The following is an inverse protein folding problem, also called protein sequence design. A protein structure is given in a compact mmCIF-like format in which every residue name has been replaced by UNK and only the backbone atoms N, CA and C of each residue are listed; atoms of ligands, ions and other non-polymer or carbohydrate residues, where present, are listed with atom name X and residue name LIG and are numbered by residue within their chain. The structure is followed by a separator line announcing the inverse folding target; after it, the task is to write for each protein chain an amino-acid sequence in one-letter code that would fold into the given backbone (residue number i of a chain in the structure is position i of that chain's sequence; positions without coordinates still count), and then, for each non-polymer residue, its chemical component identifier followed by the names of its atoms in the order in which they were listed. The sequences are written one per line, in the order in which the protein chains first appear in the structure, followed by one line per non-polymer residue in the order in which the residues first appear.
data_IF_405009733436
#
_entry.id   IF_405009733436
#
_cell.length_a   1.000
_cell.length_b   1.000
_cell.length_c   1.000
_cell.angle_alpha   90.00
_cell.angle_beta   90.00
_cell.angle_gamma   90.00
#
_symmetry.space_group_name_H-M   'P 1'
#
loop_
_entity.id
_entity.type
_entity.pdbx_description
1 polymer ?
#
# COMPACT_ATOMS: atom_id res chain seq x y z
N UNK A 1 10.15 17.41 21.09
CA UNK A 1 9.93 18.10 20.05
C UNK A 1 8.60 18.70 20.16
N UNK A 2 8.63 20.18 20.16
CA UNK A 2 7.20 20.90 20.07
C UNK A 2 5.92 20.56 19.27
N UNK A 3 4.67 20.62 19.78
CA UNK A 3 4.01 19.59 18.96
C UNK A 3 3.61 19.87 17.37
N UNK A 4 3.76 22.04 16.83
CA UNK A 4 4.05 21.88 15.84
C UNK A 4 4.74 21.66 15.19
N UNK A 5 6.11 21.54 15.25
CA UNK A 5 6.70 20.77 14.49
C UNK A 5 6.97 19.38 14.26
N UNK A 6 6.27 19.32 15.71
CA UNK A 6 5.82 17.32 15.19
C UNK A 6 5.08 17.17 14.03
N UNK A 7 3.89 17.93 14.11
CA UNK A 7 2.98 18.07 12.94
C UNK A 7 3.50 18.19 11.47
N UNK A 8 4.57 19.02 11.66
CA UNK A 8 5.31 19.79 10.09
C UNK A 8 5.80 18.48 9.54
N UNK A 9 6.88 17.90 10.62
CA UNK A 9 7.60 16.63 10.39
C UNK A 9 6.79 15.13 9.52
N UNK A 10 5.57 15.49 10.36
CA UNK A 10 4.47 14.28 9.91
C UNK A 10 4.37 15.01 8.48
N UNK A 11 3.88 15.87 8.23
CA UNK A 11 3.21 16.60 6.98
C UNK A 11 4.35 16.52 5.82
N UNK A 12 5.60 16.30 5.90
CA UNK A 12 7.21 16.14 5.02
C UNK A 12 7.11 14.79 5.02
N UNK A 13 7.15 13.85 6.47
CA UNK A 13 7.19 12.29 5.87
C UNK A 13 6.04 11.60 4.75
N UNK A 14 4.82 12.26 4.90
CA UNK A 14 3.89 11.94 3.70
C UNK A 14 3.87 13.08 2.72
N UNK A 15 4.83 13.75 2.51
CA UNK A 15 4.88 14.51 1.57
C UNK A 15 5.88 13.34 0.34
N UNK A 16 6.98 13.53 1.22
CA UNK A 16 7.98 12.63 0.52
C UNK A 16 8.07 11.31 0.61
N UNK A 17 7.06 10.74 1.01
CA UNK A 17 7.06 8.87 0.93
C UNK A 17 5.89 9.27 -0.46
N UNK A 18 4.84 10.26 -0.83
CA UNK A 18 4.27 10.16 -1.91
C UNK A 18 4.98 11.00 -3.40
N UNK A 19 6.13 11.48 -2.99
CA UNK A 19 7.36 11.86 -3.64
C UNK A 19 8.19 10.48 -4.68
N UNK A 20 8.54 9.63 -3.38
CA UNK A 20 8.88 8.99 -3.97
C UNK A 20 7.86 7.61 -5.38
N UNK A 21 6.94 7.49 -5.29
CA UNK A 21 5.91 6.73 -6.06
C UNK A 21 5.92 7.62 -7.31
N UNK A 22 5.51 8.84 -7.03
CA UNK A 22 5.39 9.68 -8.26
C UNK A 22 6.98 9.96 -9.08
N UNK A 23 7.53 10.18 -8.53
CA UNK A 23 8.89 9.95 -9.40
C UNK A 23 9.13 8.71 -9.54
N UNK A 24 9.25 7.84 -9.51
CA UNK A 24 9.41 6.18 -9.85
C UNK A 24 8.18 5.93 -11.30
N UNK A 25 6.99 6.67 -11.04
CA UNK A 25 5.95 6.94 -12.56
C UNK A 25 7.04 7.73 -13.63
N UNK A 26 7.56 9.13 -13.29
CA UNK A 26 7.84 9.61 -13.81
C UNK A 26 9.56 9.01 -14.45
N UNK A 27 9.71 8.53 -14.13
CA UNK A 27 11.11 7.02 -14.59
C UNK A 27 10.86 6.45 -15.61
N UNK A 28 9.61 5.84 -15.16
CA UNK A 28 9.17 4.79 -15.99
C UNK A 28 8.95 5.81 -17.15
N UNK A 29 7.88 6.80 -17.09
CA UNK A 29 7.51 7.81 -18.38
C UNK A 29 8.66 8.05 -19.42
N UNK A 30 9.87 8.73 -19.00
CA UNK A 30 11.21 8.66 -19.42
C UNK A 30 12.01 7.67 -20.02
N UNK A 31 11.36 6.70 -19.55
CA UNK A 31 12.32 4.92 -20.74
C UNK A 31 11.33 4.99 -21.66
N UNK A 32 9.79 5.30 -21.12
CA UNK A 32 9.00 5.01 -22.62
C UNK A 32 9.20 6.43 -23.92
N UNK A 33 9.72 7.10 -23.32
CA UNK A 33 10.01 8.41 -23.98
C UNK A 33 11.33 8.23 -24.61
N UNK A 34 12.38 7.24 -24.38
CA UNK A 34 13.78 7.15 -24.58
C UNK A 34 14.34 7.81 -24.18
N UNK A 35 14.52 8.38 -23.06
CA UNK A 35 14.97 9.37 -22.51
C UNK A 35 16.41 9.00 -21.03
N UNK A 36 16.80 7.83 -21.31
CA UNK A 36 17.32 7.02 -20.08
C UNK A 36 17.88 7.78 -18.69
N UNK A 37 19.15 9.30 -19.47
CA UNK A 37 19.39 10.03 -18.39
C UNK A 37 18.36 10.70 -17.18
N UNK A 38 17.20 11.04 -17.62
CA UNK A 38 16.46 11.56 -17.09
C UNK A 38 15.22 10.05 -16.45
N UNK A 39 15.41 8.99 -16.65
CA UNK A 39 14.92 8.09 -16.07
C UNK A 39 15.99 7.80 -14.96
N UNK A 40 16.92 7.67 -15.12
CA UNK A 40 18.49 7.58 -14.27
C UNK A 40 18.19 8.64 -13.28
N UNK A 41 17.94 9.74 -13.40
CA UNK A 41 17.79 10.93 -12.66
C UNK A 41 16.68 10.69 -11.72
N UNK A 42 15.43 10.91 -12.53
CA UNK A 42 14.19 10.40 -11.35
C UNK A 42 14.16 9.80 -10.53
N UNK A 43 14.92 7.98 -10.50
CA UNK A 43 14.93 7.12 -9.76
C UNK A 43 15.79 7.43 -8.71
N UNK A 44 17.01 8.55 -8.92
CA UNK A 44 18.16 9.14 -8.03
C UNK A 44 17.61 9.58 -7.39
N UNK A 45 16.63 10.28 -7.78
CA UNK A 45 15.96 11.48 -6.91
C UNK A 45 14.93 10.57 -5.86
N UNK A 46 14.09 10.02 -6.11
CA UNK A 46 13.10 9.10 -5.60
C UNK A 46 14.17 8.48 -4.91
N UNK A 47 15.10 7.37 -4.73
CA UNK A 47 15.87 7.04 -3.56
C UNK A 47 16.30 8.13 -2.59
N UNK A 48 16.71 9.06 -2.89
CA UNK A 48 16.70 10.52 -1.98
C UNK A 48 15.81 10.78 -0.77
N UNK A 49 14.27 10.85 -1.71
CA UNK A 49 12.86 10.89 -1.13
C UNK A 49 12.67 10.15 0.22
N UNK A 50 13.26 8.89 -0.52
CA UNK A 50 13.17 7.15 0.77
C UNK A 50 13.86 7.53 1.48
N UNK A 51 15.47 8.33 1.45
CA UNK A 51 15.49 8.74 2.96
C UNK A 51 15.23 9.68 3.73
N UNK A 52 14.87 11.06 2.88
CA UNK A 52 13.93 11.96 3.63
C UNK A 52 12.56 11.69 4.66
N UNK A 53 11.99 10.65 3.75
CA UNK A 53 10.90 9.72 4.43
C UNK A 53 11.19 9.30 6.11
N UNK A 54 11.96 8.38 5.59
CA UNK A 54 12.95 7.77 6.75
C UNK A 54 13.38 8.33 7.84
N UNK A 55 14.02 8.97 7.38
CA UNK A 55 14.69 10.42 8.63
C UNK A 55 13.58 10.73 9.60
N UNK A 56 12.39 11.38 8.75
CA UNK A 56 11.61 12.23 9.39
C UNK A 56 10.56 11.16 10.15
N UNK A 57 10.01 9.78 9.50
CA UNK A 57 9.66 8.94 10.07
C UNK A 57 10.27 8.21 11.60
N UNK A 58 11.93 8.30 11.32
CA UNK A 58 12.17 8.24 13.00
C UNK A 58 12.27 9.65 13.90
N UNK A 59 12.26 10.29 13.79
CA UNK A 59 11.39 11.49 14.39
C UNK A 59 10.23 11.64 15.16
N UNK A 60 9.44 10.87 14.41
CA UNK A 60 8.04 10.84 15.02
C UNK A 60 7.38 9.34 14.88
N UNK A 61 8.37 8.38 15.20
CA UNK A 61 8.22 6.88 15.29
C UNK A 61 7.52 6.67 16.34
N UNK A 62 8.04 7.52 17.58
CA UNK A 62 7.22 7.50 19.08
C UNK A 62 5.55 7.34 18.93
N UNK A 63 5.32 8.28 17.86
CA UNK A 63 3.49 8.94 17.62
C UNK A 63 3.39 7.58 16.53
N UNK A 64 3.91 7.17 16.03
CA UNK A 64 3.28 6.52 14.47
C UNK A 64 3.42 5.29 14.74
N UNK A 65 4.47 4.25 15.30
CA UNK A 65 4.90 2.88 15.72
C UNK A 65 4.59 3.06 17.03
N UNK A 66 3.69 1.90 17.41
CA UNK A 66 3.52 1.40 18.51
C UNK A 66 4.28 -0.07 18.71
N UNK A 67 3.25 -0.77 19.86
CA UNK A 67 3.70 -2.33 19.89
C UNK A 67 3.15 -2.71 19.15
N UNK A 68 3.01 -3.84 19.00
CA UNK A 68 2.62 -4.75 18.03
C UNK A 68 1.36 -5.01 17.95
N UNK A 69 0.65 -5.21 18.98
CA UNK A 69 -0.38 -5.64 19.22
C UNK A 69 -1.70 -4.10 18.85
N UNK A 70 -1.25 -3.46 19.54
CA UNK A 70 -1.68 -1.53 19.05
C UNK A 70 -1.35 -1.11 17.50
N UNK A 71 -0.78 -1.79 16.52
CA UNK A 71 -0.09 -1.35 15.49
C UNK A 71 -0.90 -2.65 14.93
N UNK A 72 -1.09 -3.82 15.13
CA UNK A 72 -2.17 -4.72 14.49
C UNK A 72 -3.56 -4.17 14.39
N UNK A 73 -4.01 -3.92 15.66
CA UNK A 73 -5.47 -3.09 15.85
C UNK A 73 -6.02 -2.27 15.53
N UNK A 74 -5.04 -0.93 14.97
CA UNK A 74 -4.94 0.30 14.40
C UNK A 74 -4.98 -0.48 12.82
N UNK A 75 -4.21 -1.00 12.33
CA UNK A 75 -4.44 -1.57 10.79
C UNK A 75 -5.37 -2.14 10.52
N UNK A 76 -6.19 -3.39 11.32
CA UNK A 76 -7.11 -3.52 11.35
C UNK A 76 -8.67 -2.74 10.84
N UNK A 77 -8.29 -1.84 11.89
CA UNK A 77 -9.52 -0.76 11.95
C UNK A 77 -9.33 -0.28 10.77
N UNK A 78 -8.31 0.64 10.12
CA UNK A 78 -8.10 1.25 8.78
C UNK A 78 -8.00 0.13 8.07
N UNK A 79 -7.94 -0.74 7.56
CA UNK A 79 -8.67 -1.55 6.46
C UNK A 79 -10.25 -1.98 6.81
N UNK A 80 -10.53 -1.83 7.65
CA UNK A 80 -12.23 -1.71 8.08
C UNK A 80 -12.82 -0.72 7.59
N UNK A 81 -12.31 0.65 8.19
CA UNK A 81 -12.94 1.90 7.86
C UNK A 81 -12.81 2.32 6.12
N UNK A 82 -11.83 1.57 5.09
CA UNK A 82 -11.15 1.55 3.89
C UNK A 82 -12.10 1.01 3.25
N UNK A 83 -11.93 -0.66 2.97
CA UNK A 83 -13.11 -1.50 2.59
C UNK A 83 -14.29 -1.46 2.89
N UNK A 84 -15.29 -0.80 4.02
CA UNK A 84 -16.50 -1.27 4.24
C UNK A 84 -17.31 0.44 4.53
N UNK A 85 -16.50 1.66 4.02
CA UNK A 85 -16.67 2.98 4.49
C UNK A 85 -16.20 3.60 3.01
N UNK A 86 -14.80 4.15 2.90
CA UNK A 86 -14.28 5.21 1.99
C UNK A 86 -14.53 4.57 0.41
N UNK A 87 -13.85 2.96 -0.02
CA UNK A 87 -13.84 2.71 -0.97
C UNK A 87 -15.83 2.22 -1.72
N UNK A 88 -16.73 1.97 -1.00
CA UNK A 88 -17.85 2.10 -1.07
C UNK A 88 -18.11 3.32 -1.30
N UNK A 89 -18.14 4.68 -0.85
CA UNK A 89 -18.11 5.84 -1.45
C UNK A 89 -17.64 6.02 -2.68
N UNK A 90 -16.36 6.05 -2.81
CA UNK A 90 -15.70 6.08 -3.86
C UNK A 90 -16.15 5.18 -5.41
N UNK A 91 -16.57 3.81 -4.84
CA UNK A 91 -17.19 3.07 -6.07
C UNK A 91 -18.23 3.74 -6.68
N UNK A 92 -19.27 4.18 -5.75
CA UNK A 92 -20.81 5.29 -5.70
C UNK A 92 -20.31 6.09 -6.69
N UNK A 93 -19.51 6.98 -6.56
CA UNK A 93 -19.46 8.41 -7.03
C UNK A 93 -18.54 8.24 -8.42
N UNK A 94 -18.13 7.43 -8.85
CA UNK A 94 -17.51 6.78 -9.27
C UNK A 94 -18.62 6.00 -10.84
N UNK A 95 -19.59 5.34 -10.32
CA UNK A 95 -20.73 4.52 -11.00
C UNK A 95 -21.91 5.99 -11.14
N UNK A 96 -21.80 7.31 -10.41
CA UNK A 96 -22.07 8.28 -11.17
C UNK A 96 -22.10 8.97 -12.09
N UNK A 97 -20.42 9.09 -11.91
CA UNK A 97 -19.86 9.73 -12.92
C UNK A 97 -19.66 9.36 -14.29
N UNK A 98 -19.84 7.97 -14.63
CA UNK A 98 -19.86 6.53 -15.41
C UNK A 98 -18.15 6.98 -15.41
N UNK A 99 -17.57 6.78 -14.53
CA UNK A 99 -15.92 6.51 -14.56
C UNK A 99 -15.76 4.68 -14.11
N UNK A 100 -15.80 4.25 -15.29
CA UNK A 100 -15.69 2.99 -15.50
C UNK A 100 -13.74 2.43 -14.85
N UNK A 101 -13.15 3.08 -15.31
CA UNK A 101 -11.44 3.02 -14.77
C UNK A 101 -11.20 2.85 -13.09
N UNK A 102 -11.87 4.22 -13.03
CA UNK A 102 -11.67 4.18 -11.64
C UNK A 102 -12.77 3.04 -10.81
N UNK A 103 -14.29 2.60 -11.36
CA UNK A 103 -14.88 2.32 -10.14
C UNK A 103 -14.34 0.45 -10.41
N UNK A 104 -13.72 0.13 -11.30
CA UNK A 104 -12.83 -1.10 -10.87
C UNK A 104 -11.59 -1.34 -10.26
N UNK A 105 -10.88 0.00 -10.42
CA UNK A 105 -9.69 0.11 -9.37
C UNK A 105 -9.87 0.32 -7.88
N UNK A 106 -11.14 0.94 -7.87
CA UNK A 106 -11.65 0.99 -6.43
C UNK A 106 -12.61 -0.24 -5.87
N UNK A 107 -13.20 -0.70 -7.08
CA UNK A 107 -13.67 -2.09 -6.37
C UNK A 107 -12.82 -3.37 -5.98
N UNK A 108 -11.22 -3.31 -7.12
CA UNK A 108 -10.68 -4.13 -6.84
C UNK A 108 -9.70 -3.75 -5.24
N UNK A 109 -9.48 -2.51 -5.26
CA UNK A 109 -8.52 -2.46 -4.31
C UNK A 109 -9.65 -2.53 -2.03
N UNK A 110 -10.70 -2.52 -2.58
CA UNK A 110 -11.43 -2.49 -1.27
C UNK A 110 -11.84 -3.94 -1.19
N UNK A 111 -11.68 -5.25 -2.15
CA UNK A 111 -11.75 -6.14 -2.50
C UNK A 111 -10.56 -6.84 -1.55
N UNK A 112 -9.69 -6.45 -2.40
CA UNK A 112 -8.08 -6.67 -1.31
C UNK A 112 -8.03 -6.79 -0.45
N UNK A 113 -8.62 -5.07 0.21
CA UNK A 113 -8.39 -4.97 1.58
C UNK A 113 -9.48 -6.08 2.49
N UNK A 114 -10.39 -6.23 1.76
CA UNK A 114 -11.06 -7.04 3.05
C UNK A 114 -10.48 -8.45 2.91
N UNK A 115 -9.76 -8.31 2.19
CA UNK A 115 -8.92 -9.98 2.28
C UNK A 115 -7.65 -9.61 4.04
N UNK A 116 -6.97 -8.39 3.67
CA UNK A 116 -5.99 -7.96 4.56
C UNK A 116 -6.48 -7.67 5.73
N UNK A 117 -8.05 -7.57 5.88
CA UNK A 117 -8.74 -7.16 7.21
C UNK A 117 -8.78 -8.60 8.21
N UNK A 118 -8.81 -9.56 7.39
CA UNK A 118 -9.18 -11.12 7.72
C UNK A 118 -7.16 -11.51 7.95
N UNK A 119 -6.44 -11.34 7.32
CA UNK A 119 -5.14 -11.46 8.23
C UNK A 119 -4.65 -10.95 9.20
N UNK A 120 -5.17 -9.31 9.50
CA UNK A 120 -4.99 -9.11 10.45
C UNK A 120 -5.94 -9.48 11.53
N UNK A 121 -7.22 -9.64 11.42
CA UNK A 121 -8.01 -10.44 12.37
C UNK A 121 -7.28 -11.81 12.72
N UNK A 122 -7.17 -13.27 12.02
CA UNK A 122 -6.31 -14.03 12.35
C UNK A 122 -4.84 -13.88 13.18
N UNK A 123 -4.33 -12.81 12.67
CA UNK A 123 -3.15 -12.63 13.78
C UNK A 123 -3.46 -11.94 14.88
N UNK A 124 -4.43 -11.18 15.09
CA UNK A 124 -5.10 -10.65 16.49
C UNK A 124 -5.59 -11.87 17.23
N UNK A 125 -6.54 -12.81 17.00
CA UNK A 125 -6.78 -13.81 17.29
C UNK A 125 -6.16 -14.75 17.61
N UNK A 126 -4.75 -15.09 17.29
CA UNK A 126 -3.55 -16.27 17.24
C UNK A 126 -4.50 -17.30 16.63
N UNK A 127 -5.04 -16.83 15.37
CA UNK A 127 -5.74 -18.33 14.97
C UNK A 127 -4.87 -18.77 13.70
N UNK A 128 -3.32 -17.87 13.47
CA UNK A 128 -2.47 -18.62 12.92
C UNK A 128 -1.83 -19.87 13.59
N UNK A 129 -2.15 -21.04 13.22
CA UNK A 129 -2.92 -21.99 13.55
C UNK A 129 -1.44 -22.98 13.24
N UNK A 130 -1.01 -22.61 11.88
CA UNK A 130 -0.03 -22.63 11.18
C UNK A 130 1.48 -21.45 11.04
N UNK A 131 2.48 -21.91 11.28
CA UNK A 131 3.77 -21.46 10.60
C UNK A 131 3.87 -20.76 9.42
N UNK A 132 3.40 -19.39 9.26
CA UNK A 132 3.66 -18.63 8.16
C UNK A 132 4.76 -18.70 7.33
N UNK A 133 5.54 -19.01 6.74
CA UNK A 133 6.75 -18.97 5.82
C UNK A 133 6.97 -17.83 4.76
N UNK A 134 5.92 -17.40 4.46
CA UNK A 134 5.95 -16.21 3.21
C UNK A 134 4.42 -16.07 3.21
N UNK A 135 4.51 -14.64 2.79
CA UNK A 135 3.16 -13.69 2.28
C UNK A 135 3.51 -13.87 0.56
N UNK A 136 2.51 -13.89 -0.50
CA UNK A 136 2.33 -13.44 -1.78
C UNK A 136 1.46 -12.71 -1.94
N UNK A 137 1.91 -11.54 -3.04
CA UNK A 137 1.09 -10.11 -3.22
C UNK A 137 0.88 -10.38 -4.54
N UNK A 138 -0.28 -10.39 -5.30
CA UNK A 138 -0.66 -9.77 -6.73
C UNK A 138 -0.26 -8.41 -6.74
N UNK A 139 0.79 -8.54 -8.02
CA UNK A 139 1.47 -7.16 -8.15
C UNK A 139 0.22 -6.31 -8.89
N UNK A 140 -0.43 -6.99 -9.28
CA UNK A 140 -1.97 -6.02 -10.23
C UNK A 140 -2.98 -5.13 -9.23
N UNK A 141 -3.48 -5.90 -8.36
CA UNK A 141 -4.40 -5.34 -7.40
C UNK A 141 -4.24 -5.34 -5.92
N UNK A 142 -3.05 -5.99 -5.64
CA UNK A 142 -2.42 -5.58 -3.97
C UNK A 142 -3.29 -7.13 -3.15
N UNK A 143 -3.97 -8.20 -3.75
CA UNK A 143 -4.33 -9.76 -3.03
C UNK A 143 -3.44 -9.45 -2.42
N UNK A 144 -3.32 -10.06 -0.82
CA UNK A 144 -2.46 -11.07 -0.24
C UNK A 144 -2.88 -12.41 0.35
N UNK A 145 -2.06 -13.19 0.17
CA UNK A 145 -2.12 -14.39 1.11
C UNK A 145 -1.11 -15.19 1.70
N UNK A 146 -1.17 -15.79 2.38
CA UNK A 146 -0.11 -16.72 3.20
C UNK A 146 -0.30 -18.14 3.15
N UNK A 147 -1.12 -18.35 1.93
CA UNK A 147 -0.98 -19.90 1.36
C UNK A 147 -0.51 -20.20 0.21
N UNK A 148 -0.52 -21.47 -0.37
CA UNK A 148 -0.24 -21.24 -1.63
C UNK A 148 -0.17 -19.89 -3.08
N UNK A 149 0.19 -19.85 -3.83
CA UNK A 149 -0.58 -19.00 -4.69
C UNK A 149 -1.46 -19.70 -5.79
N UNK A 150 -2.02 -19.03 -6.02
CA UNK A 150 -3.92 -19.65 -6.81
C UNK A 150 -3.36 -18.97 -7.94
N UNK A 151 -3.94 -20.37 -9.06
CA UNK A 151 -3.56 -19.85 -10.63
C UNK A 151 -4.31 -18.86 -10.90
N UNK A 152 -5.39 -18.30 -11.09
CA UNK A 152 -5.66 -16.81 -10.88
C UNK A 152 -6.13 -16.23 -9.75
N UNK A 153 -5.97 -14.70 -9.90
CA UNK A 153 -6.16 -14.12 -8.66
C UNK A 153 -7.50 -14.06 -7.90
N UNK A 154 -7.88 -14.07 -7.19
CA UNK A 154 -9.25 -14.22 -6.91
C UNK A 154 -10.16 -13.26 -7.00
N UNK A 155 -9.28 -11.97 -7.20
CA UNK A 155 -9.71 -10.16 -6.81
C UNK A 155 -9.66 -9.64 -8.78
N UNK A 156 -8.53 -10.21 -9.16
CA UNK A 156 -8.31 -9.24 -10.60
C UNK A 156 -7.93 -10.24 -11.85
N UNK A 157 -8.21 -11.57 -11.50
CA UNK A 157 -7.82 -12.70 -11.82
C UNK A 157 -6.34 -12.87 -12.73
N UNK A 158 -5.81 -11.91 -12.14
CA UNK A 158 -4.01 -12.33 -12.96
C UNK A 158 -3.59 -13.57 -12.72
N UNK A 159 -2.59 -13.80 -13.59
CA UNK A 159 -2.13 -15.33 -13.34
C UNK A 159 -1.13 -15.50 -12.39
N UNK A 160 -0.50 -16.38 -11.76
CA UNK A 160 0.27 -17.00 -11.20
C UNK A 160 1.41 -16.28 -10.78
N UNK A 161 2.23 -15.87 -12.16
CA UNK A 161 3.53 -15.20 -12.34
C UNK A 161 3.45 -13.76 -11.63
N UNK A 162 1.87 -13.22 -11.66
CA UNK A 162 2.12 -12.21 -11.17
C UNK A 162 2.23 -11.47 -9.84
N UNK A 163 2.35 -12.91 -8.89
CA UNK A 163 2.42 -12.93 -7.95
C UNK A 163 4.08 -12.41 -7.38
N UNK A 164 4.26 -11.57 -6.45
CA UNK A 164 5.75 -11.44 -5.93
C UNK A 164 5.54 -12.54 -4.33
N UNK A 165 6.51 -13.23 -4.48
CA UNK A 165 6.74 -13.86 -2.38
C UNK A 165 7.46 -12.78 -1.68
N UNK A 166 6.80 -12.63 -0.33
CA UNK A 166 7.43 -11.79 0.95
C UNK A 166 7.85 -12.97 1.40
N UNK A 167 9.05 -13.40 1.85
CA UNK A 167 10.16 -14.15 2.60
C UNK A 167 10.92 -13.79 3.54
#
# INVERSE_FOLDING_TARGET
MKEKTKQNVYTAFIGEAKAYFRLLAYAQKAEEEEVPQIALLFRAIAEAERVHATRHLNLVKDILVKDTDTNLENSFQREKSVSETEYPEFIKDAQIDGEKAAELTFSQARDAESFHLKLYERAIYHVIRDEVKAYHVCQVCGYVTGKKIPAKCPVCEAPKDKFKTID
#
